data_IF_975601046166
#
_entry.id   IF_975601046166
#
_cell.length_a   1.000
_cell.length_b   1.000
_cell.length_c   1.000
_cell.angle_alpha   90.00
_cell.angle_beta   90.00
_cell.angle_gamma   90.00
#
_symmetry.space_group_name_H-M   'P 1'
#
loop_
_entity.id
_entity.type
_entity.pdbx_description
1 polymer ?
#
# COMPACT_ATOMS: atom_id res chain seq x y z
N UNK A 1 -38.26 28.69 -29.67
CA UNK A 1 -38.08 27.47 -28.96
C UNK A 1 -36.98 26.83 -28.72
N UNK A 2 -36.37 26.96 -27.81
CA UNK A 2 -34.75 26.78 -27.34
C UNK A 2 -34.65 25.32 -26.35
N UNK A 3 -34.92 24.46 -27.15
CA UNK A 3 -34.49 22.69 -26.38
C UNK A 3 -33.78 22.87 -25.60
N UNK A 4 -33.34 22.92 -24.84
CA UNK A 4 -32.07 22.49 -23.89
C UNK A 4 -32.24 21.45 -23.95
N UNK A 5 -31.05 20.84 -24.10
CA UNK A 5 -30.86 19.03 -24.02
C UNK A 5 -29.85 19.19 -22.71
N UNK A 6 -30.31 18.70 -21.38
CA UNK A 6 -29.49 18.35 -20.38
C UNK A 6 -29.49 17.07 -20.26
N UNK A 7 -27.75 16.86 -20.66
CA UNK A 7 -27.43 16.16 -20.58
C UNK A 7 -26.89 15.64 -19.41
N UNK A 8 -27.78 15.00 -18.43
CA UNK A 8 -27.39 14.34 -17.03
C UNK A 8 -26.46 13.60 -16.85
N UNK A 9 -25.00 13.81 -17.02
CA UNK A 9 -24.13 12.41 -16.46
C UNK A 9 -24.65 11.49 -15.32
N UNK A 10 -24.99 10.97 -15.66
CA UNK A 10 -25.37 9.88 -14.32
C UNK A 10 -23.95 9.00 -14.22
N UNK A 11 -23.63 9.89 -13.14
CA UNK A 11 -22.44 8.92 -12.09
C UNK A 11 -23.04 7.82 -11.47
N UNK A 12 -23.22 7.00 -12.30
CA UNK A 12 -23.31 5.80 -11.86
C UNK A 12 -22.63 5.57 -10.45
N UNK A 13 -23.58 5.24 -9.37
CA UNK A 13 -22.70 4.93 -8.01
C UNK A 13 -22.27 3.14 -8.19
N UNK A 14 -20.70 3.54 -8.14
CA UNK A 14 -19.97 2.44 -8.16
C UNK A 14 -20.22 0.84 -7.57
N UNK A 15 -21.26 1.26 -6.13
CA UNK A 15 -21.65 0.48 -4.81
C UNK A 15 -22.66 0.36 -4.61
N UNK A 16 -23.94 -1.05 -4.71
CA UNK A 16 -24.91 -0.83 -4.64
C UNK A 16 -25.80 -0.30 -3.43
N UNK A 17 -26.75 0.65 -3.73
CA UNK A 17 -27.69 1.49 -3.30
C UNK A 17 -28.39 0.71 -2.11
N UNK A 18 -27.74 -0.98 -2.14
CA UNK A 18 -28.98 -1.15 -0.94
C UNK A 18 -28.81 -1.53 0.86
N UNK A 19 -27.80 -1.50 1.08
CA UNK A 19 -27.56 -1.47 2.44
C UNK A 19 -26.82 -0.17 3.51
N UNK A 20 -27.35 -0.33 4.51
CA UNK A 20 -26.22 0.86 5.46
C UNK A 20 -25.10 0.42 5.20
N UNK A 21 -24.07 1.16 4.28
CA UNK A 21 -23.06 1.14 3.97
C UNK A 21 -21.61 1.26 5.16
N UNK A 22 -20.81 0.30 5.40
CA UNK A 22 -19.82 0.74 6.52
C UNK A 22 -19.11 1.68 6.18
N UNK A 23 -18.95 2.74 7.28
CA UNK A 23 -18.26 4.28 6.36
C UNK A 23 -16.27 3.92 7.52
N UNK A 24 -16.51 3.09 8.17
CA UNK A 24 -15.37 2.54 8.84
C UNK A 24 -15.15 3.62 9.82
N UNK A 25 -15.97 3.81 11.08
CA UNK A 25 -16.13 4.78 11.51
C UNK A 25 -16.89 4.32 13.26
N UNK A 26 -15.98 4.45 13.82
CA UNK A 26 -16.53 3.73 15.52
C UNK A 26 -16.59 5.02 16.34
N UNK A 27 -17.81 5.19 17.61
CA UNK A 27 -17.50 6.11 18.40
C UNK A 27 -17.16 5.59 19.49
N UNK A 28 -16.24 5.77 20.07
CA UNK A 28 -15.44 5.62 21.85
C UNK A 28 -16.12 6.44 22.99
N UNK A 29 -17.21 5.94 23.69
CA UNK A 29 -17.82 6.97 24.80
C UNK A 29 -17.05 6.44 26.18
N UNK A 30 -16.55 7.01 26.73
CA UNK A 30 -16.17 7.18 28.07
C UNK A 30 -17.66 6.72 29.04
N UNK A 31 -17.84 5.56 29.88
CA UNK A 31 -19.14 6.39 31.02
C UNK A 31 -19.26 7.27 31.51
N UNK A 32 -17.97 7.40 32.03
CA UNK A 32 -18.00 8.63 32.86
C UNK A 32 -17.51 9.98 32.51
N UNK A 33 -16.82 10.16 31.53
CA UNK A 33 -16.58 11.42 31.06
C UNK A 33 -17.08 12.00 29.97
N UNK A 34 -17.53 13.39 29.70
CA UNK A 34 -17.89 13.73 28.79
C UNK A 34 -17.29 13.72 27.14
N UNK A 35 -16.54 13.31 27.59
CA UNK A 35 -15.37 13.18 26.18
C UNK A 35 -15.78 12.17 25.00
N UNK A 36 -16.17 12.42 24.21
CA UNK A 36 -16.66 11.54 22.35
C UNK A 36 -15.17 11.33 21.63
N UNK A 37 -14.75 10.06 21.63
CA UNK A 37 -14.09 9.26 20.98
C UNK A 37 -14.24 9.05 19.81
N UNK A 38 -13.64 8.93 18.59
CA UNK A 38 -14.02 8.52 17.16
C UNK A 38 -12.25 7.41 16.65
N UNK A 39 -12.89 6.10 16.38
CA UNK A 39 -11.48 5.09 15.42
C UNK A 39 -12.28 5.12 13.99
N UNK A 40 -11.89 5.66 12.86
CA UNK A 40 -11.46 5.54 11.65
C UNK A 40 -10.55 4.66 11.14
N UNK A 41 -10.82 3.20 10.49
CA UNK A 41 -10.09 2.66 9.60
C UNK A 41 -9.62 2.82 8.45
N UNK A 42 -8.33 3.06 8.35
CA UNK A 42 -7.86 3.71 6.83
C UNK A 42 -7.36 2.33 6.11
N UNK A 43 -6.69 2.91 4.78
CA UNK A 43 -6.05 1.77 4.28
C UNK A 43 -5.14 2.22 3.68
N UNK A 44 -3.66 1.84 3.06
CA UNK A 44 -2.60 2.55 2.62
C UNK A 44 -2.60 2.63 0.99
N UNK A 45 -3.48 3.34 0.87
CA UNK A 45 -3.72 4.04 -0.99
C UNK A 45 -3.83 5.49 -1.22
N UNK A 46 -3.52 5.97 -2.24
CA UNK A 46 -3.07 7.39 -2.48
C UNK A 46 -4.68 8.08 -2.27
N UNK A 47 -4.86 9.04 -1.60
CA UNK A 47 -6.35 9.78 -1.05
C UNK A 47 -6.71 10.21 -2.06
N UNK A 48 -6.62 10.38 -3.46
CA UNK A 48 -7.32 10.70 -4.59
C UNK A 48 -8.16 9.22 -5.10
N UNK A 49 -7.59 8.49 -4.73
CA UNK A 49 -8.64 6.62 -4.83
C UNK A 49 -9.82 7.01 -3.51
N UNK A 50 -9.52 7.38 -2.75
CA UNK A 50 -11.15 7.06 -1.81
C UNK A 50 -11.47 8.19 -0.78
N UNK A 51 -10.63 9.18 -0.86
CA UNK A 51 -11.29 10.53 0.07
C UNK A 51 -12.37 11.45 -0.35
N UNK A 52 -13.16 11.40 -1.86
CA UNK A 52 -14.09 11.32 -2.31
C UNK A 52 -15.59 10.42 -1.58
N UNK A 53 -15.12 8.97 -1.55
CA UNK A 53 -15.99 8.06 -1.51
C UNK A 53 -16.07 8.13 0.71
N UNK A 54 -15.24 8.94 1.32
CA UNK A 54 -15.49 9.34 2.89
C UNK A 54 -16.51 9.94 3.18
N UNK A 55 -17.41 9.49 3.79
CA UNK A 55 -18.63 9.52 4.54
C UNK A 55 -18.82 10.85 4.97
N UNK A 56 -19.30 12.07 4.70
CA UNK A 56 -19.71 13.08 5.28
C UNK A 56 -19.40 13.09 6.88
N UNK A 57 -20.11 12.09 7.79
CA UNK A 57 -19.73 11.83 9.15
C UNK A 57 -18.38 11.54 9.74
N UNK A 58 -17.52 10.77 8.69
CA UNK A 58 -16.38 10.69 9.34
C UNK A 58 -15.56 12.37 9.14
N UNK A 59 -16.04 13.00 8.08
CA UNK A 59 -14.98 14.21 7.77
C UNK A 59 -15.56 15.53 9.24
N UNK A 60 -17.38 15.21 9.51
CA UNK A 60 -17.79 15.83 10.37
C UNK A 60 -16.81 15.62 12.11
N UNK A 61 -16.58 14.14 12.35
CA UNK A 61 -16.14 13.67 13.68
C UNK A 61 -14.59 14.01 13.59
N UNK A 62 -13.90 14.22 12.12
CA UNK A 62 -12.47 15.21 12.06
C UNK A 62 -12.65 16.15 12.69
N UNK A 63 -13.52 16.76 11.72
CA UNK A 63 -13.79 18.60 12.16
C UNK A 63 -13.72 18.86 13.70
N UNK A 64 -14.92 18.35 14.42
CA UNK A 64 -15.31 18.69 15.61
C UNK A 64 -13.73 18.16 16.41
N UNK A 65 -12.84 17.25 16.30
CA UNK A 65 -12.37 16.60 16.94
C UNK A 65 -10.92 17.75 17.16
N UNK A 66 -10.74 18.15 18.32
CA UNK A 66 -9.76 18.57 18.99
C UNK A 66 -7.97 18.20 18.79
N UNK A 67 -8.12 16.75 19.04
CA UNK A 67 -6.79 15.91 18.95
C UNK A 67 -7.10 15.25 18.06
N UNK A 68 -6.20 14.36 17.20
CA UNK A 68 -5.76 13.36 16.41
C UNK A 68 -5.01 12.45 16.56
N UNK A 69 -5.19 11.14 17.30
CA UNK A 69 -4.57 10.00 17.30
C UNK A 69 -3.75 9.47 16.14
N UNK A 70 -2.85 9.23 15.80
CA UNK A 70 -2.03 8.68 14.65
C UNK A 70 -1.35 7.41 14.67
N UNK A 71 -1.72 6.18 13.95
CA UNK A 71 -0.44 5.33 14.28
C UNK A 71 1.51 5.57 14.24
N UNK A 72 1.28 6.26 13.38
CA UNK A 72 2.55 7.15 13.76
C UNK A 72 2.83 8.51 13.00
N UNK A 73 3.68 9.25 13.74
CA UNK A 73 3.96 10.48 13.16
C UNK A 73 4.68 10.97 11.85
N UNK A 74 4.14 10.85 10.93
CA UNK A 74 4.64 11.20 9.37
C UNK A 74 5.23 12.64 9.45
N UNK A 75 5.04 13.70 10.18
CA UNK A 75 5.63 14.74 9.55
C UNK A 75 6.40 14.78 11.07
N UNK A 76 6.96 14.19 11.94
CA UNK A 76 7.95 14.14 12.61
C UNK A 76 9.57 13.58 12.12
N UNK A 77 10.31 15.07 11.76
CA UNK A 77 11.91 14.33 10.73
C UNK A 77 12.48 13.19 11.96
N UNK A 78 12.36 13.28 13.16
CA UNK A 78 13.62 12.35 14.13
C UNK A 78 12.68 10.81 13.69
N UNK A 79 11.24 10.70 13.87
CA UNK A 79 9.84 9.60 13.52
C UNK A 79 10.65 9.19 11.71
N UNK A 80 10.60 10.09 11.27
CA UNK A 80 11.05 9.75 9.79
C UNK A 80 12.59 8.78 9.69
N UNK A 81 13.24 9.60 10.12
CA UNK A 81 14.83 8.95 10.26
C UNK A 81 14.91 7.80 10.69
N UNK A 82 14.18 8.10 12.33
CA UNK A 82 13.99 6.20 12.70
C UNK A 82 13.60 5.53 12.10
N UNK A 83 12.27 5.91 11.13
CA UNK A 83 11.99 4.85 10.29
C UNK A 83 12.91 4.21 9.31
N UNK A 84 13.69 5.52 8.50
CA UNK A 84 14.11 5.01 7.09
C UNK A 84 15.51 4.12 7.95
N UNK A 85 16.23 4.33 9.59
CA UNK A 85 17.48 3.21 10.01
C UNK A 85 16.84 1.85 10.02
N UNK A 86 15.64 1.71 10.45
CA UNK A 86 15.31 0.90 10.88
C UNK A 86 14.89 -0.58 10.25
N UNK A 87 14.43 0.61 9.03
CA UNK A 87 13.29 -0.63 7.72
C UNK A 87 15.10 -0.93 6.91
N UNK A 88 16.27 -0.64 7.08
CA UNK A 88 17.72 -0.66 6.45
C UNK A 88 18.71 -1.63 7.24
N UNK A 89 19.54 -2.70 6.62
CA UNK A 89 20.55 -3.57 7.17
C UNK A 89 21.52 -2.03 7.75
N UNK A 90 22.37 -2.68 8.54
CA UNK A 90 23.74 -2.23 9.36
C UNK A 90 24.38 -1.51 7.86
N UNK A 91 25.30 -0.21 8.36
CA UNK A 91 26.02 0.15 6.98
C UNK A 91 26.89 -0.34 6.25
N UNK A 92 27.67 -1.78 6.72
CA UNK A 92 28.56 -2.84 6.44
C UNK A 92 27.76 -3.64 5.65
N UNK A 93 26.36 -3.90 6.40
CA UNK A 93 25.29 -5.13 5.56
C UNK A 93 24.63 -4.95 3.81
N UNK A 94 24.30 -5.84 3.29
CA UNK A 94 23.36 -5.55 2.13
C UNK A 94 22.84 -7.11 2.21
N UNK A 95 21.53 -6.99 1.60
CA UNK A 95 20.87 -8.04 0.44
C UNK A 95 22.07 -9.34 0.81
N UNK A 96 22.95 -9.08 0.35
CA UNK A 96 23.71 -10.14 0.28
C UNK A 96 24.00 -11.18 1.42
N UNK A 97 23.69 -10.19 2.60
CA UNK A 97 24.14 -10.94 4.19
C UNK A 97 22.78 -11.87 4.35
N UNK A 98 21.65 -12.16 3.53
CA UNK A 98 20.71 -13.01 3.65
C UNK A 98 20.41 -13.81 2.87
N UNK A 99 20.02 -12.99 1.74
CA UNK A 99 20.03 -14.07 0.40
C UNK A 99 20.80 -14.72 -0.17
N UNK A 100 20.38 -15.74 -1.10
CA UNK A 100 21.17 -16.80 -1.80
C UNK A 100 21.36 -15.96 -3.29
N UNK A 101 22.40 -16.03 -3.45
CA UNK A 101 23.41 -15.11 -4.42
C UNK A 101 22.70 -15.52 -6.01
N UNK A 102 21.61 -16.49 -6.35
CA UNK A 102 20.56 -16.74 -7.07
C UNK A 102 19.77 -15.74 -7.01
N UNK A 103 19.10 -15.92 -6.11
CA UNK A 103 17.81 -15.31 -5.73
C UNK A 103 18.09 -13.76 -5.96
N UNK A 104 19.25 -13.58 -5.33
CA UNK A 104 20.17 -11.88 -5.71
C UNK A 104 19.92 -11.56 -6.71
N UNK A 105 20.69 -12.30 -7.98
CA UNK A 105 20.70 -12.21 -9.14
C UNK A 105 19.04 -12.26 -10.02
N UNK A 106 18.20 -12.77 -9.42
CA UNK A 106 16.79 -12.71 -10.31
C UNK A 106 16.08 -11.16 -9.23
N UNK A 107 16.10 -10.94 -8.18
CA UNK A 107 15.44 -9.76 -7.83
C UNK A 107 16.53 -8.74 -8.04
N UNK A 108 17.55 -8.38 -8.82
CA UNK A 108 18.73 -7.11 -9.73
C UNK A 108 17.94 -7.31 -11.02
N UNK A 109 17.62 -8.13 -11.76
CA UNK A 109 16.92 -8.09 -13.27
C UNK A 109 15.32 -7.62 -12.87
N UNK A 110 14.76 -8.04 -12.15
CA UNK A 110 13.44 -7.41 -12.13
C UNK A 110 13.68 -5.66 -11.40
N UNK A 111 14.27 -5.78 -11.00
CA UNK A 111 14.47 -3.84 -10.36
C UNK A 111 14.86 -2.95 -11.71
N UNK A 112 15.84 -3.75 -12.32
CA UNK A 112 16.69 -3.26 -13.43
C UNK A 112 15.23 -3.01 -14.76
N UNK A 113 14.79 -4.39 -14.80
CA UNK A 113 13.35 -4.13 -15.67
C UNK A 113 11.94 -3.04 -15.49
N UNK A 114 12.01 -3.38 -13.80
CA UNK A 114 10.85 -2.25 -13.21
C UNK A 114 11.45 -0.53 -13.76
N UNK A 115 12.96 -0.37 -13.40
CA UNK A 115 13.30 0.97 -13.41
C UNK A 115 13.48 1.04 -14.98
N UNK A 116 13.69 0.35 -16.18
CA UNK A 116 14.24 1.03 -17.37
C UNK A 116 12.00 1.08 -17.54
N UNK A 117 11.11 0.24 -17.28
CA UNK A 117 9.35 0.58 -17.90
C UNK A 117 8.98 1.08 -17.18
N UNK A 118 9.27 1.87 -15.74
CA UNK A 118 9.14 3.20 -15.44
C UNK A 118 9.30 4.07 -16.39
N UNK A 119 10.65 4.49 -16.41
CA UNK A 119 11.67 5.04 -16.88
C UNK A 119 10.66 5.92 -18.44
N UNK A 120 10.90 4.42 -19.08
CA UNK A 120 10.10 4.53 -20.39
C UNK A 120 9.03 5.32 -20.74
N UNK A 121 7.52 4.79 -18.99
CA UNK A 121 6.25 5.09 -19.12
C UNK A 121 6.57 6.56 -19.18
N UNK A 122 7.04 7.03 -18.25
CA UNK A 122 7.19 8.74 -18.08
C UNK A 122 7.89 9.67 -18.90
N UNK A 123 8.85 8.95 -20.29
CA UNK A 123 9.47 9.59 -21.14
C UNK A 123 8.23 9.46 -21.87
N UNK A 124 7.68 8.33 -22.60
CA UNK A 124 6.74 8.13 -23.35
C UNK A 124 5.22 9.49 -22.73
N UNK A 125 4.74 9.72 -21.76
CA UNK A 125 3.60 11.12 -21.82
C UNK A 125 4.67 12.24 -21.54
N UNK A 126 6.10 12.52 -21.79
CA UNK A 126 6.20 13.91 -21.92
C UNK A 126 8.14 14.26 -22.10
N UNK A 127 8.01 13.52 -23.77
CA UNK A 127 9.50 13.17 -24.15
C UNK A 127 10.46 14.56 -24.73
N UNK A 128 9.86 15.23 -24.30
CA UNK A 128 10.81 16.34 -24.59
C UNK A 128 10.78 17.57 -23.60
N UNK A 129 10.45 16.86 -22.20
CA UNK A 129 10.88 17.60 -20.94
C UNK A 129 11.72 17.02 -20.28
N UNK A 130 12.94 17.34 -20.15
CA UNK A 130 14.05 16.95 -18.79
C UNK A 130 13.92 16.97 -17.50
N UNK A 131 13.04 17.78 -17.21
CA UNK A 131 12.73 18.13 -15.23
C UNK A 131 12.36 16.61 -15.38
N UNK A 132 11.05 16.59 -16.22
CA UNK A 132 10.21 15.56 -15.89
C UNK A 132 10.80 14.31 -15.52
N UNK A 133 11.57 14.06 -16.45
CA UNK A 133 12.49 12.54 -16.73
C UNK A 133 13.33 12.58 -15.34
N UNK A 134 14.01 14.15 -14.90
CA UNK A 134 14.30 14.01 -13.56
C UNK A 134 13.76 13.83 -12.60
N UNK A 135 12.56 13.99 -12.63
CA UNK A 135 11.86 14.18 -11.70
C UNK A 135 11.01 12.78 -11.30
N UNK A 136 11.22 11.92 -12.74
CA UNK A 136 10.47 10.53 -12.60
C UNK A 136 11.77 9.94 -11.81
N UNK A 137 13.16 9.59 -12.37
CA UNK A 137 14.33 9.85 -11.62
C UNK A 137 14.28 9.58 -10.23
N UNK A 138 13.92 10.75 -9.62
CA UNK A 138 13.91 10.99 -8.16
C UNK A 138 13.14 10.28 -7.34
N UNK A 139 11.88 9.97 -7.87
CA UNK A 139 10.51 9.17 -7.60
C UNK A 139 10.97 7.90 -7.44
N UNK A 140 11.68 7.04 -8.56
CA UNK A 140 12.03 5.82 -8.38
C UNK A 140 13.45 5.73 -7.83
N UNK A 141 14.10 6.39 -7.32
CA UNK A 141 15.05 6.23 -6.65
C UNK A 141 14.66 6.61 -4.91
N UNK A 142 13.41 7.78 -4.96
CA UNK A 142 12.95 7.47 -3.63
C UNK A 142 11.72 6.61 -2.91
N UNK A 143 11.46 6.20 -4.03
CA UNK A 143 10.51 4.61 -3.54
C UNK A 143 10.95 3.43 -3.29
N UNK A 144 11.74 3.20 -4.33
CA UNK A 144 13.28 1.99 -5.19
C UNK A 144 14.46 1.91 -4.37
N UNK A 145 15.00 2.77 -4.45
CA UNK A 145 16.60 3.15 -4.18
C UNK A 145 17.02 2.32 -3.45
N UNK A 146 18.16 2.17 -2.99
CA UNK A 146 18.94 1.76 -2.19
C UNK A 146 18.19 0.57 -1.42
N UNK A 147 17.73 -0.26 -2.18
CA UNK A 147 16.78 -1.98 -2.52
C UNK A 147 17.56 -3.08 -1.86
N UNK A 148 18.69 -2.82 -1.84
CA UNK A 148 20.05 -3.50 -1.43
C UNK A 148 20.40 -3.57 0.00
N UNK A 149 19.86 -2.38 0.53
CA UNK A 149 20.14 -2.08 1.73
C UNK A 149 18.74 -2.90 2.92
N UNK A 150 17.75 -2.72 2.31
CA UNK A 150 16.58 -3.23 2.72
C UNK A 150 16.93 -4.56 3.56
N UNK A 151 16.30 -4.59 5.33
CA UNK A 151 16.19 -5.74 5.82
C UNK A 151 15.33 -6.78 5.44
N UNK A 152 15.16 -8.11 5.64
CA UNK A 152 14.29 -9.15 4.81
C UNK A 152 12.90 -8.56 4.55
N UNK A 153 11.95 -8.20 5.81
CA UNK A 153 10.48 -8.04 5.63
C UNK A 153 10.16 -6.72 4.42
N UNK A 154 10.89 -5.99 4.59
CA UNK A 154 10.62 -4.47 4.37
C UNK A 154 11.50 -4.65 2.71
N UNK A 155 12.14 -5.46 2.26
CA UNK A 155 12.56 -6.18 0.72
C UNK A 155 11.17 -7.00 -0.03
N UNK A 156 10.56 -7.48 1.04
CA UNK A 156 9.39 -8.32 0.95
C UNK A 156 8.58 -7.29 0.78
N UNK A 157 8.02 -6.62 1.06
CA UNK A 157 6.87 -5.38 0.95
C UNK A 157 6.72 -4.31 -0.48
N UNK A 158 8.59 -4.14 -0.20
CA UNK A 158 8.85 -3.37 -1.67
C UNK A 158 8.79 -3.95 -2.75
N UNK A 159 9.00 -5.67 -3.07
CA UNK A 159 8.40 -6.45 -3.96
C UNK A 159 7.06 -6.50 -3.99
N UNK A 160 5.91 -6.68 -3.26
CA UNK A 160 4.66 -6.55 -2.87
C UNK A 160 3.97 -5.39 -3.79
N UNK A 161 5.07 -3.96 -3.64
CA UNK A 161 4.45 -3.17 -3.58
C UNK A 161 4.60 -2.64 -5.27
N UNK A 162 5.51 -3.46 -5.96
CA UNK A 162 5.77 -3.65 -7.42
C UNK A 162 4.54 -4.33 -8.10
N UNK A 163 4.53 -5.20 -7.60
CA UNK A 163 3.12 -6.48 -8.12
C UNK A 163 1.79 -5.74 -8.27
N UNK A 164 1.42 -5.12 -8.18
CA UNK A 164 0.52 -3.88 -7.79
C UNK A 164 0.72 -2.53 -9.11
N UNK A 165 1.74 -3.09 -9.54
CA UNK A 165 1.74 -2.07 -10.35
C UNK A 165 1.60 -0.32 -9.84
N UNK A 166 1.98 -0.15 -8.35
CA UNK A 166 1.67 1.30 -7.57
C UNK A 166 2.43 2.20 -8.04
N UNK A 167 3.18 2.20 -9.42
CA UNK A 167 4.00 3.51 -9.98
C UNK A 167 2.86 4.07 -11.19
N UNK A 168 2.09 3.66 -11.48
CA UNK A 168 1.38 4.21 -12.31
C UNK A 168 -0.10 5.29 -11.25
N UNK A 169 0.50 5.36 -10.09
CA UNK A 169 -0.43 6.07 -8.68
C UNK A 169 0.49 7.07 -7.89
N UNK A 170 1.58 6.89 -8.48
CA UNK A 170 2.51 8.07 -7.44
C UNK A 170 2.49 9.70 -7.27
N UNK A 171 1.51 10.16 -7.98
CA UNK A 171 1.43 11.70 -8.01
C UNK A 171 0.55 12.18 -6.81
N UNK A 172 -0.23 11.62 -5.93
CA UNK A 172 -0.81 11.97 -4.72
C UNK A 172 -0.54 11.06 -3.38
N UNK A 173 -0.56 12.25 -2.36
CA UNK A 173 -0.25 11.20 -1.39
C UNK A 173 -1.08 10.05 -0.74
N UNK A 174 -0.73 9.02 0.19
CA UNK A 174 -1.48 8.39 0.73
C UNK A 174 -2.41 8.96 2.19
N UNK A 175 -3.54 8.71 2.31
CA UNK A 175 -4.76 8.60 3.03
C UNK A 175 -4.00 9.36 4.06
N UNK A 176 -3.29 8.15 5.32
CA UNK A 176 -2.62 8.70 5.87
C UNK A 176 -1.94 9.80 6.45
N UNK A 177 -1.25 10.10 5.48
CA UNK A 177 -0.51 11.23 5.37
C UNK A 177 -1.54 12.49 4.81
N UNK A 178 -2.24 12.19 4.47
CA UNK A 178 -3.47 13.19 4.07
C UNK A 178 -4.04 13.56 5.83
N UNK A 179 -4.29 13.01 6.33
CA UNK A 179 -5.10 13.25 7.51
C UNK A 179 -4.39 13.73 8.18
N UNK A 180 -2.97 13.19 8.59
CA UNK A 180 -2.08 13.87 9.09
C UNK A 180 -1.55 15.74 8.85
N UNK A 181 -1.42 16.18 7.36
CA UNK A 181 -1.07 17.04 6.85
C UNK A 181 -2.09 18.10 7.06
N UNK A 182 -3.76 17.70 7.02
CA UNK A 182 -4.96 18.43 7.35
C UNK A 182 -5.36 18.70 9.00
N UNK A 183 -4.77 17.57 9.58
CA UNK A 183 -5.12 18.13 10.82
C UNK A 183 -3.99 18.85 11.24
N UNK A 184 -2.24 19.39 10.87
CA UNK A 184 -1.56 19.98 11.37
C UNK A 184 -1.98 21.61 10.84
N UNK A 185 -3.10 21.59 9.16
CA UNK A 185 -3.26 22.98 8.79
C UNK A 185 -4.03 23.43 9.13
N UNK A 186 -5.32 22.77 9.95
CA UNK A 186 -6.48 22.66 10.96
C UNK A 186 -5.76 23.08 12.74
N UNK A 187 -4.74 22.76 12.87
CA UNK A 187 -3.90 23.25 14.23
C UNK A 187 -4.71 22.30 14.92
N UNK A 188 -4.74 20.92 15.12
CA UNK A 188 -5.02 20.13 15.59
C UNK A 188 -4.01 19.55 16.87
N UNK A 189 -4.28 19.18 17.68
CA UNK A 189 -3.46 18.24 18.50
C UNK A 189 -2.96 16.92 18.13
N UNK A 190 -1.75 16.54 17.60
CA UNK A 190 -1.15 15.66 17.13
C UNK A 190 -0.83 14.38 17.91
N UNK A 191 -1.31 13.21 18.22
CA UNK A 191 -0.17 12.46 18.75
C UNK A 191 -0.04 11.05 18.26
N UNK A 192 1.20 10.67 17.96
CA UNK A 192 1.13 9.85 17.83
C UNK A 192 0.65 8.03 18.95
N UNK A 193 0.77 6.76 18.08
CA UNK A 193 0.24 5.75 19.28
C UNK A 193 1.16 4.94 19.43
N UNK A 194 2.31 4.79 18.62
CA UNK A 194 3.05 3.89 17.79
C UNK A 194 4.64 4.69 18.24
N UNK A 195 5.46 4.04 18.49
CA UNK A 195 6.83 4.52 18.34
C UNK A 195 7.30 3.91 16.56
N UNK A 196 8.39 4.52 16.09
CA UNK A 196 9.20 3.72 14.50
C UNK A 196 9.69 2.42 15.01
N UNK A 197 10.06 2.55 16.50
CA UNK A 197 10.40 0.96 17.03
C UNK A 197 10.05 -0.43 16.66
N UNK A 198 8.58 -0.05 17.52
CA UNK A 198 6.83 -0.97 16.69
C UNK A 198 7.07 -1.05 15.89
N UNK A 199 6.94 0.18 14.73
CA UNK A 199 6.24 0.21 12.91
C UNK A 199 7.59 -0.87 12.46
N UNK A 200 8.93 -1.01 13.67
CA UNK A 200 10.06 -1.54 12.41
C UNK A 200 9.93 -3.08 12.08
N UNK A 201 9.78 -3.91 12.63
CA UNK A 201 9.36 -5.32 12.83
C UNK A 201 7.49 -5.96 12.76
N UNK A 202 7.05 -5.33 11.43
CA UNK A 202 5.40 -5.77 11.49
C UNK A 202 4.63 -6.80 11.69
N UNK A 203 5.55 -7.91 11.59
CA UNK A 203 5.84 -9.42 11.29
C UNK A 203 7.10 -9.83 12.34
N UNK A 204 6.88 -9.53 13.75
CA UNK A 204 7.97 -9.94 14.73
C UNK A 204 7.99 -11.67 14.78
N UNK A 205 7.28 -12.13 14.54
CA UNK A 205 7.08 -13.93 14.90
C UNK A 205 7.02 -14.57 13.59
N UNK A 206 7.18 -13.88 12.29
CA UNK A 206 8.02 -14.63 11.14
C UNK A 206 9.44 -15.06 10.77
N UNK A 207 10.02 -15.89 10.82
CA UNK A 207 11.61 -15.79 10.59
C UNK A 207 12.08 -15.57 9.26
N UNK A 208 13.38 -14.76 9.32
CA UNK A 208 14.26 -14.68 8.12
C UNK A 208 13.99 -15.78 7.08
N UNK A 209 14.07 -16.79 7.49
CA UNK A 209 13.72 -17.90 5.98
C UNK A 209 12.00 -17.81 5.65
N UNK A 210 11.70 -17.76 6.75
CA UNK A 210 9.94 -17.68 5.86
C UNK A 210 9.97 -16.24 5.12
N UNK A 211 10.20 -15.29 5.30
CA UNK A 211 10.51 -14.61 5.02
C UNK A 211 11.30 -14.15 3.33
N UNK A 212 12.65 -15.16 3.60
CA UNK A 212 13.19 -15.02 2.03
C UNK A 212 12.96 -16.24 1.32
N UNK A 213 11.48 -17.41 1.77
CA UNK A 213 10.72 -18.42 1.12
C UNK A 213 9.90 -16.95 0.33
N UNK A 214 9.24 -15.93 1.09
CA UNK A 214 8.30 -15.43 0.39
C UNK A 214 8.77 -14.55 -0.46
N UNK A 215 10.28 -14.02 -0.37
CA UNK A 215 10.81 -13.00 -1.43
C UNK A 215 10.94 -14.00 -2.86
N UNK A 216 11.17 -14.98 -2.76
CA UNK A 216 11.71 -16.38 -3.62
C UNK A 216 9.82 -16.04 -4.50
N UNK A 217 9.03 -16.61 -3.49
CA UNK A 217 7.73 -16.57 -4.64
C UNK A 217 7.32 -15.56 -4.88
N UNK A 218 7.35 -14.37 -4.49
CA UNK A 218 6.94 -13.21 -4.73
C UNK A 218 7.76 -12.98 -6.47
N UNK A 219 9.21 -13.41 -6.52
CA UNK A 219 10.17 -13.17 -7.82
C UNK A 219 9.62 -14.02 -8.86
N UNK A 220 9.00 -15.45 -8.38
CA UNK A 220 8.71 -15.96 -9.06
C UNK A 220 7.69 -15.73 -9.92
N UNK A 221 6.68 -15.27 -8.94
CA UNK A 221 5.39 -14.56 -9.56
C UNK A 221 5.76 -13.64 -10.58
N UNK A 222 6.19 -12.55 -10.03
CA UNK A 222 7.38 -11.38 -11.13
C UNK A 222 7.59 -11.16 -12.18
N UNK A 223 8.76 -12.47 -12.41
CA UNK A 223 9.14 -13.02 -13.05
C UNK A 223 8.31 -13.61 -14.52
N UNK A 224 6.71 -14.20 -13.92
CA UNK A 224 6.21 -14.93 -14.77
C UNK A 224 5.02 -13.89 -15.53
N UNK A 225 4.96 -12.67 -14.77
CA UNK A 225 3.80 -11.57 -15.29
C UNK A 225 4.84 -10.70 -16.08
N UNK A 226 6.05 -10.32 -15.90
CA UNK A 226 7.31 -9.37 -17.10
C UNK A 226 6.90 -10.54 -18.40
N UNK A 227 7.18 -12.11 -18.13
CA UNK A 227 6.99 -12.88 -19.55
C UNK A 227 5.41 -12.72 -20.17
N UNK A 228 4.49 -13.35 -19.35
CA UNK A 228 2.84 -12.29 -19.20
C UNK A 228 2.66 -11.23 -19.87
N UNK A 229 3.35 -9.99 -19.53
CA UNK A 229 2.85 -9.17 -20.30
C UNK A 229 3.92 -8.42 -21.71
N UNK A 230 4.63 -8.99 -21.93
CA UNK A 230 5.49 -9.47 -23.32
C UNK A 230 4.18 -10.19 -24.32
N UNK A 231 3.06 -10.87 -24.04
CA UNK A 231 2.80 -11.62 -24.94
C UNK A 231 0.99 -10.60 -25.34
N UNK A 232 0.04 -10.14 -24.10
CA UNK A 232 -0.84 -9.39 -24.43
C UNK A 232 -1.33 -8.59 -23.26
N UNK A 233 -1.81 -7.45 -23.47
CA UNK A 233 -2.23 -6.80 -22.08
C UNK A 233 -3.29 -7.80 -21.43
N UNK A 234 -3.28 -8.65 -20.75
CA UNK A 234 -4.29 -9.28 -19.86
C UNK A 234 -4.99 -7.88 -18.85
N UNK A 235 -5.56 -7.45 -18.80
CA UNK A 235 -6.38 -6.80 -17.72
C UNK A 235 -6.93 -7.83 -16.40
N UNK A 236 -5.17 -8.04 -15.73
CA UNK A 236 -5.25 -8.60 -14.34
C UNK A 236 -5.68 -8.21 -13.58
N UNK A 237 -7.03 -8.15 -12.97
CA UNK A 237 -7.50 -7.45 -12.10
C UNK A 237 -6.72 -7.75 -10.66
N UNK A 238 -5.59 -6.29 -10.33
CA UNK A 238 -5.35 -5.99 -9.04
C UNK A 238 -6.04 -6.75 -7.98
N UNK A 239 -4.86 -6.80 -6.93
CA UNK A 239 -6.38 -6.96 -5.21
C UNK A 239 -5.96 -5.82 -5.02
N UNK A 240 -4.98 -4.66 -5.27
CA UNK A 240 -5.35 -3.44 -5.11
C UNK A 240 -6.84 -3.10 -5.08
N UNK A 241 -7.04 -2.81 -6.43
CA UNK A 241 -8.06 -2.34 -7.00
C UNK A 241 -9.64 -3.33 -6.26
N UNK A 242 -9.23 -4.17 -6.05
CA UNK A 242 -10.17 -4.57 -5.31
C UNK A 242 -10.52 -4.15 -4.26
N UNK A 243 -9.70 -4.19 -3.48
CA UNK A 243 -9.58 -3.53 -2.07
C UNK A 243 -9.97 -2.14 -2.21
N UNK A 244 -10.05 -1.08 -2.70
CA UNK A 244 -10.07 -0.04 -2.82
C UNK A 244 -11.68 -0.13 -3.12
N UNK A 245 -12.09 -0.91 -4.31
CA UNK A 245 -13.60 -1.29 -4.24
C UNK A 245 -14.02 -1.41 -2.91
N UNK A 246 -14.02 -2.61 -2.32
CA UNK A 246 -14.69 -2.81 -0.68
C UNK A 246 -14.13 -1.95 -0.50
N UNK A 247 -13.58 -1.21 0.36
CA UNK A 247 -13.22 -0.26 1.11
C UNK A 247 -14.55 1.05 0.75
N UNK A 248 -14.22 1.37 -0.39
CA UNK A 248 -15.31 2.24 -0.77
C UNK A 248 -16.86 1.77 -0.88
N UNK A 249 -16.99 0.58 -1.01
CA UNK A 249 -18.31 0.36 -0.56
C UNK A 249 -18.74 -0.04 0.49
N UNK A 250 -17.81 0.25 1.22
CA UNK A 250 -18.13 -0.23 3.06
C UNK A 250 -18.31 -2.16 2.96
N UNK A 251 -17.72 -2.85 2.06
CA UNK A 251 -18.23 -4.10 1.99
C UNK A 251 -17.23 -5.02 1.88
N UNK A 252 -15.87 -4.37 2.82
CA UNK A 252 -14.68 -4.92 3.85
C UNK A 252 -15.17 -6.30 4.53
N UNK A 253 -14.44 -7.43 4.40
CA UNK A 253 -14.87 -8.55 4.97
C UNK A 253 -13.69 -9.46 4.97
N UNK A 254 -14.05 -10.23 5.83
CA UNK A 254 -12.53 -10.89 6.42
C UNK A 254 -12.07 -12.48 5.48
N UNK A 255 -13.28 -12.88 4.41
CA UNK A 255 -13.08 -13.62 3.28
C UNK A 255 -12.67 -12.75 2.14
N UNK A 256 -12.50 -11.61 2.23
CA UNK A 256 -11.71 -11.07 0.81
C UNK A 256 -9.92 -10.79 1.42
N UNK A 257 -9.46 -11.37 2.16
CA UNK A 257 -8.43 -11.46 2.90
C UNK A 257 -7.88 -12.66 2.70
N UNK A 258 -8.94 -13.71 2.92
CA UNK A 258 -8.74 -15.09 2.37
C UNK A 258 -8.74 -15.63 1.19
N UNK A 259 -9.22 -15.05 0.11
CA UNK A 259 -9.67 -15.67 -0.90
C UNK A 259 -8.49 -15.28 -2.07
N UNK A 260 -7.32 -14.59 -1.73
CA UNK A 260 -6.53 -14.26 -2.45
C UNK A 260 -4.83 -13.59 -1.58
N UNK A 261 -5.41 -14.23 -0.17
CA UNK A 261 -3.80 -14.63 0.45
C UNK A 261 -4.03 -15.61 1.73
N UNK A 262 -3.46 -16.56 1.19
CA UNK A 262 -3.74 -17.60 2.59
C UNK A 262 -2.76 -17.53 3.83
N UNK A 263 -3.32 -16.85 5.10
CA UNK A 263 -2.74 -16.61 6.02
C UNK A 263 -1.68 -17.63 6.73
N UNK A 264 -0.61 -17.07 6.66
CA UNK A 264 0.88 -17.75 7.03
C UNK A 264 0.77 -18.52 7.99
N UNK A 265 -0.22 -18.21 8.74
CA UNK A 265 -0.63 -18.75 10.15
C UNK A 265 -1.29 -19.87 10.09
N UNK A 266 -2.15 -20.43 9.37
CA UNK A 266 -3.21 -21.38 8.99
C UNK A 266 -2.38 -22.46 8.49
N UNK A 267 -1.45 -21.99 7.29
CA UNK A 267 -0.40 -23.07 6.45
C UNK A 267 0.42 -23.78 7.62
N UNK A 268 1.18 -22.80 8.66
CA UNK A 268 2.40 -23.77 9.65
C UNK A 268 1.77 -24.75 10.33
N UNK A 269 0.64 -25.15 10.18
CA UNK A 269 -0.34 -26.20 11.48
C UNK A 269 -0.66 -27.02 10.39
N UNK A 270 -0.77 -27.50 9.58
CA UNK A 270 -1.50 -28.62 9.21
C UNK A 270 -0.20 -28.88 8.32
N UNK A 271 0.46 -29.93 8.45
CA UNK A 271 1.03 -31.20 7.93
C UNK A 271 0.37 -32.23 7.79
N UNK A 272 -0.18 -32.57 6.40
CA UNK A 272 -0.22 -33.45 5.27
C UNK A 272 -1.23 -33.55 4.30
N UNK A 273 -0.40 -32.80 2.86
CA UNK A 273 -1.54 -32.90 1.61
C UNK A 273 0.09 -32.18 0.77
N UNK A 274 0.16 -32.93 -0.22
CA UNK A 274 0.85 -32.86 -1.19
C UNK A 274 0.52 -31.57 -1.95
N UNK A 275 0.94 -30.11 -1.89
CA UNK A 275 0.94 -29.49 -2.73
C UNK A 275 0.93 -29.68 -3.98
N UNK A 276 -0.43 -29.12 -4.96
CA UNK A 276 -0.49 -28.74 -6.42
C UNK A 276 0.51 -27.36 -6.84
N UNK A 277 0.99 -27.22 -7.55
CA UNK A 277 1.34 -25.98 -7.69
C UNK A 277 0.63 -24.88 -8.86
N UNK A 278 -0.38 -25.10 -9.33
CA UNK A 278 -1.54 -24.57 -10.53
C UNK A 278 -2.49 -23.61 -10.06
N UNK A 279 -2.21 -23.34 -8.89
CA UNK A 279 -3.36 -22.90 -8.08
C UNK A 279 -3.04 -21.33 -7.20
N UNK A 280 -2.14 -20.36 -7.53
CA UNK A 280 -1.25 -19.47 -6.98
C UNK A 280 -1.51 -18.33 -7.65
N UNK A 281 -2.49 -18.02 -8.06
CA UNK A 281 -2.57 -16.98 -9.20
C UNK A 281 -2.53 -15.50 -8.67
N UNK A 282 -2.03 -15.14 -7.66
CA UNK A 282 -2.27 -14.26 -6.49
C UNK A 282 -0.62 -14.27 -5.99
N UNK A 283 -0.11 -12.85 -5.75
CA UNK A 283 0.93 -12.86 -4.39
C UNK A 283 0.27 -12.80 -3.41
N UNK A 284 0.85 -13.83 -2.65
CA UNK A 284 1.05 -13.97 -1.22
C UNK A 284 0.05 -13.05 -0.45
#
# INVERSE_FOLDING_TARGET
MVTSILLTNRITSQCDPQNDKNIFLWSVNHPQLLSQGYLFGTIHVPVTEVWKEVSDRVREAFDISDTVLLEIDLHDEATIHELISCKNLAYDETVHSYLPKELFGRIEKIMENLRTNFLTWAQSQNPRDARKIKHAEEIYNNIIGDWWRKRPIWLLFLLYQMCENVFEKTSSPLLDLYIAQKATDEKKTIIPIETAGEQCNPVWTVSDDEIVFAIEHTIHYLEDKFREKKVEGSDAKSSLKELIKHYKCGTLKEDIFEKEGMSIIEYATDTTGRFKADEASTCF
#
